data_IF_579712583336
#
_entry.id   IF_579712583336
#
_cell.length_a   1.000
_cell.length_b   1.000
_cell.length_c   1.000
_cell.angle_alpha   90.00
_cell.angle_beta   90.00
_cell.angle_gamma   90.00
#
_symmetry.space_group_name_H-M   'P 1'
#
loop_
_entity.id
_entity.type
_entity.pdbx_description
1 polymer ?
#
# COMPACT_ATOMS: atom_id res chain seq x y z
N UNK A 1 13.48 13.43 0.96
CA UNK A 1 13.62 13.88 1.58
C UNK A 1 12.50 14.30 3.11
N UNK A 2 11.17 14.66 2.82
CA UNK A 2 10.40 14.27 3.72
C UNK A 2 9.94 13.68 4.58
N UNK A 3 10.09 12.23 3.90
CA UNK A 3 9.60 10.91 4.88
C UNK A 3 10.73 10.12 5.09
N UNK A 4 12.13 11.23 5.02
CA UNK A 4 13.60 10.14 5.01
C UNK A 4 13.75 9.31 4.01
N UNK A 5 14.59 8.76 4.13
CA UNK A 5 15.16 7.18 3.13
C UNK A 5 14.04 6.05 3.61
N UNK A 6 14.20 5.49 2.10
CA UNK A 6 13.35 4.00 2.54
C UNK A 6 14.45 2.93 3.25
N UNK A 7 13.91 1.97 4.24
CA UNK A 7 14.81 1.68 4.90
C UNK A 7 14.43 -0.22 4.62
N UNK A 8 15.40 -0.73 4.46
CA UNK A 8 14.71 -2.33 4.45
C UNK A 8 13.88 -2.54 5.16
N UNK A 9 12.91 -3.04 4.87
CA UNK A 9 11.60 -3.39 6.00
C UNK A 9 10.95 -4.44 5.70
N UNK A 10 10.92 -5.67 6.61
CA UNK A 10 9.73 -6.65 6.09
C UNK A 10 8.66 -6.09 6.21
N UNK A 11 7.74 -6.25 5.58
CA UNK A 11 6.26 -5.81 5.04
C UNK A 11 5.06 -6.64 5.65
N UNK A 12 4.24 -6.62 6.70
CA UNK A 12 3.48 -7.63 6.73
C UNK A 12 2.27 -7.75 5.38
N UNK A 13 1.93 -9.09 4.95
CA UNK A 13 0.70 -9.04 4.14
C UNK A 13 -0.52 -9.86 4.93
N UNK A 14 -0.33 -10.29 5.98
CA UNK A 14 -1.63 -11.03 6.97
C UNK A 14 -2.12 -9.99 7.18
N UNK A 15 -3.90 -10.31 8.01
CA UNK A 15 -4.27 -9.21 8.73
C UNK A 15 -4.19 -9.35 10.40
N UNK A 16 -4.37 -8.41 10.86
CA UNK A 16 -4.53 -8.44 12.09
C UNK A 16 -6.29 -8.24 12.91
N UNK A 17 -6.13 -8.68 14.37
CA UNK A 17 -7.84 -8.64 14.60
C UNK A 17 -8.49 -7.70 15.08
N UNK A 18 -8.33 -6.21 14.20
CA UNK A 18 -8.88 -5.40 14.51
C UNK A 18 -9.39 -4.60 13.16
N UNK A 19 -10.23 -4.37 13.11
CA UNK A 19 -11.05 -3.18 11.88
C UNK A 19 -10.34 -2.35 11.18
N UNK A 20 -10.13 -1.88 10.13
CA UNK A 20 -8.81 -1.62 9.11
C UNK A 20 -9.47 -0.24 8.24
N UNK A 21 -8.95 0.92 7.81
CA UNK A 21 -8.57 1.41 6.56
C UNK A 21 -7.65 0.72 5.83
N UNK A 22 -8.18 0.80 4.79
CA UNK A 22 -7.67 -0.05 3.64
C UNK A 22 -6.82 1.46 2.71
N UNK A 23 -5.59 1.79 2.79
CA UNK A 23 -5.03 3.30 1.93
C UNK A 23 -4.66 2.76 0.18
N UNK A 24 -5.25 3.36 -0.94
CA UNK A 24 -4.57 2.78 -2.46
C UNK A 24 -4.73 4.66 -2.97
N UNK A 25 -3.29 4.53 -3.39
CA UNK A 25 -3.26 5.54 -4.64
C UNK A 25 -2.01 5.73 -4.20
N UNK A 26 -1.25 7.27 -4.22
CA UNK A 26 -0.21 7.63 -4.00
C UNK A 26 0.34 8.90 -3.24
N UNK A 27 -0.56 9.21 -2.43
CA UNK A 27 -0.81 10.72 -1.36
C UNK A 27 -0.25 9.96 -0.50
N UNK A 28 1.43 10.42 -0.06
CA UNK A 28 1.58 10.53 1.34
C UNK A 28 0.94 11.43 2.51
N UNK A 29 0.73 12.57 2.28
CA UNK A 29 0.92 13.46 2.80
C UNK A 29 -1.07 13.14 3.57
N UNK A 30 -1.72 13.13 2.47
CA UNK A 30 -2.90 12.19 3.29
C UNK A 30 -2.75 10.71 4.51
N UNK A 31 -1.93 10.10 3.67
CA UNK A 31 -1.63 8.71 4.63
C UNK A 31 -1.17 9.25 6.11
N UNK A 32 -0.21 10.28 5.66
CA UNK A 32 0.24 10.77 6.90
C UNK A 32 -0.62 11.49 8.25
N UNK A 33 -2.00 12.30 7.49
CA UNK A 33 -2.63 12.90 7.98
C UNK A 33 -3.47 12.04 8.58
N UNK A 34 -4.24 10.99 8.14
CA UNK A 34 -4.89 9.49 8.23
C UNK A 34 -4.17 8.69 9.38
N UNK A 35 -3.01 8.53 9.35
CA UNK A 35 -2.68 8.22 10.28
C UNK A 35 -2.44 8.49 11.88
N UNK A 36 -1.68 10.03 11.44
CA UNK A 36 -1.94 10.86 12.79
C UNK A 36 -3.66 10.78 13.29
N UNK A 37 -4.57 11.38 12.87
CA UNK A 37 -5.70 10.91 13.25
C UNK A 37 -6.34 9.80 13.86
N UNK A 38 -6.08 8.98 13.44
CA UNK A 38 -6.13 7.13 13.39
C UNK A 38 -5.55 6.87 15.03
N UNK A 39 -4.44 7.75 15.29
CA UNK A 39 -4.14 7.16 16.60
C UNK A 39 -4.59 6.81 17.66
N UNK A 40 -5.24 6.18 18.12
CA UNK A 40 -5.11 5.39 19.60
C UNK A 40 -7.33 5.17 19.60
N UNK A 41 -7.24 5.00 18.22
CA UNK A 41 -8.97 4.59 17.74
C UNK A 41 -9.34 3.47 18.05
N UNK A 42 -8.55 2.40 17.77
CA UNK A 42 -8.58 0.77 18.01
C UNK A 42 -9.04 0.48 16.24
N UNK A 43 -8.42 1.08 15.55
CA UNK A 43 -8.20 0.64 14.16
C UNK A 43 -6.75 0.49 13.47
N UNK A 44 -6.71 -0.59 12.13
CA UNK A 44 -5.64 -0.53 12.13
C UNK A 44 -5.75 -0.02 10.56
N UNK A 45 -4.12 0.93 10.09
CA UNK A 45 -4.16 1.26 8.86
C UNK A 45 -2.86 0.04 7.41
N UNK A 46 -4.37 0.11 6.79
CA UNK A 46 -3.10 -1.06 5.63
C UNK A 46 -3.18 -0.42 4.49
N UNK A 47 -1.91 -0.36 3.90
CA UNK A 47 -1.52 -0.19 2.21
C UNK A 47 -2.23 -1.17 1.45
N UNK A 48 -2.49 -0.39 0.09
CA UNK A 48 -3.08 -1.30 -0.98
C UNK A 48 -1.72 -1.05 -2.04
N UNK A 49 -1.55 -2.17 -3.18
CA UNK A 49 -1.06 -1.56 -4.15
C UNK A 49 0.44 -0.66 -4.65
N UNK A 50 -0.30 0.49 -5.22
CA UNK A 50 1.10 1.40 -5.07
C UNK A 50 1.40 2.21 -4.17
N UNK A 51 0.72 2.09 -2.82
CA UNK A 51 0.98 2.87 -1.23
C UNK A 51 1.79 1.69 -0.39
N UNK A 52 2.27 0.57 -1.04
CA UNK A 52 2.88 -0.54 -0.54
C UNK A 52 4.23 0.56 -0.37
N UNK A 53 4.79 1.13 -1.16
CA UNK A 53 6.25 1.83 -0.63
C UNK A 53 6.44 2.92 0.86
N UNK A 54 5.03 2.78 1.06
CA UNK A 54 4.87 4.16 2.05
C UNK A 54 5.69 2.88 3.92
N UNK A 55 5.54 1.47 3.51
CA UNK A 55 6.00 1.28 4.73
C UNK A 55 7.42 1.11 5.04
N UNK A 56 7.90 1.14 3.59
CA UNK A 56 9.70 1.35 3.78
C UNK A 56 10.11 2.81 4.82
N UNK A 57 9.52 4.04 4.26
CA UNK A 57 10.16 5.30 5.06
C UNK A 57 10.08 5.99 6.24
N UNK A 58 10.94 5.86 7.07
CA UNK A 58 11.33 6.13 8.72
C UNK A 58 9.83 6.70 9.32
N UNK A 59 9.31 7.96 8.79
CA UNK A 59 8.52 8.96 9.29
C UNK A 59 7.27 7.89 9.32
N UNK A 60 7.04 6.90 8.76
CA UNK A 60 6.00 6.13 8.95
C UNK A 60 5.58 4.84 10.36
N UNK A 61 6.97 4.34 10.23
CA UNK A 61 7.44 3.31 11.43
C UNK A 61 6.97 3.67 12.96
N UNK A 62 6.80 4.91 13.03
CA UNK A 62 6.66 5.71 14.28
C UNK A 62 4.87 5.25 14.56
N UNK A 63 3.87 5.02 13.87
CA UNK A 63 2.69 4.93 14.16
C UNK A 63 2.18 3.14 14.24
N UNK A 64 2.05 2.66 15.20
CA UNK A 64 2.21 1.42 15.30
C UNK A 64 0.82 0.24 14.74
N UNK A 65 -0.11 1.25 14.49
CA UNK A 65 -1.48 0.52 14.04
C UNK A 65 -1.19 0.76 12.45
N UNK A 66 -0.30 1.41 12.19
CA UNK A 66 0.13 1.10 10.13
C UNK A 66 0.69 -0.27 10.15
N UNK A 67 -0.28 -1.19 10.13
CA UNK A 67 0.17 -2.96 10.04
C UNK A 67 0.87 -3.42 8.95
N UNK A 68 0.50 -3.00 7.71
CA UNK A 68 1.69 -3.82 6.69
C UNK A 68 0.56 -3.62 5.22
N UNK A 69 0.30 -4.02 4.56
CA UNK A 69 -0.14 -4.21 3.16
C UNK A 69 -1.54 -5.66 3.03
N UNK A 70 -2.17 -5.12 2.53
CA UNK A 70 -3.45 -5.92 2.07
C UNK A 70 -3.66 -5.64 0.43
N UNK A 71 -3.63 -6.82 -0.29
CA UNK A 71 -3.83 -7.46 -1.57
C UNK A 71 -2.55 -7.14 -2.47
N UNK A 72 -2.82 -6.72 -3.46
CA UNK A 72 -1.80 -6.76 -4.52
C UNK A 72 -2.16 -5.16 -5.56
N UNK A 73 -2.28 -6.10 -6.94
CA UNK A 73 -2.55 -4.86 -8.27
C UNK A 73 -4.22 -4.44 -7.86
N UNK A 74 -3.74 -2.91 -8.59
CA UNK A 74 -4.80 -2.48 -9.00
C UNK A 74 -6.14 -3.20 -9.75
N UNK A 75 -5.76 -4.36 -10.27
CA UNK A 75 -6.66 -5.03 -11.07
C UNK A 75 -7.42 -5.92 -10.47
N UNK A 76 -7.15 -6.22 -9.32
CA UNK A 76 -7.92 -6.97 -7.74
C UNK A 76 -8.74 -6.66 -7.08
N UNK A 77 -8.92 -5.06 -7.39
CA UNK A 77 -9.76 -4.14 -6.19
C UNK A 77 -11.22 -4.46 -5.83
N UNK A 78 -11.87 -5.69 -7.23
CA UNK A 78 -12.94 -5.66 -7.03
C UNK A 78 -12.98 -6.80 -6.11
N UNK A 79 -12.25 -7.88 -5.76
CA UNK A 79 -12.03 -9.01 -4.54
C UNK A 79 -11.69 -8.62 -3.97
N UNK A 80 -10.64 -8.00 -3.87
CA UNK A 80 -9.99 -7.17 -2.83
C UNK A 80 -10.60 -6.12 -1.46
N UNK A 81 -10.93 -5.65 -2.34
CA UNK A 81 -11.97 -4.28 -1.26
C UNK A 81 -13.23 -4.99 -0.77
N UNK A 82 -13.74 -5.86 -1.59
CA UNK A 82 -14.65 -6.72 -1.04
C UNK A 82 -14.62 -7.73 0.34
N UNK A 83 -13.51 -8.47 0.49
CA UNK A 83 -12.42 -9.18 1.35
C UNK A 83 -12.02 -8.28 2.53
N UNK A 84 -11.69 -6.54 1.87
CA UNK A 84 -11.19 -5.78 3.18
C UNK A 84 -12.29 -5.83 4.24
N UNK A 85 -13.92 -5.73 4.09
CA UNK A 85 -14.69 -5.66 4.72
C UNK A 85 -14.39 -4.02 5.44
N UNK A 86 -13.74 -3.37 5.67
CA UNK A 86 -13.73 -2.02 5.97
C UNK A 86 -13.44 -1.19 5.13
N UNK A 87 -13.75 0.37 5.25
CA UNK A 87 -13.40 1.58 4.50
C UNK A 87 -12.19 1.68 3.47
N UNK A 88 -12.20 2.09 2.51
CA UNK A 88 -11.11 2.21 1.70
C UNK A 88 -11.08 3.75 0.89
N UNK A 89 -9.74 4.27 1.96
CA UNK A 89 -9.70 5.59 1.49
C UNK A 89 -8.46 5.41 -0.31
N UNK A 90 -8.96 6.22 -1.29
CA UNK A 90 -8.68 6.54 -2.78
C UNK A 90 -8.15 7.99 -2.69
N UNK A 91 -6.69 7.95 -2.40
CA UNK A 91 -5.95 9.37 -2.69
C UNK A 91 -5.81 9.28 -4.33
N UNK A 92 -5.34 9.19 -4.74
CA UNK A 92 -5.28 9.36 -6.25
C UNK A 92 -5.73 8.38 -7.55
N UNK A 93 -5.46 8.44 -8.65
CA UNK A 93 -6.17 7.36 -9.51
C UNK A 93 -6.19 5.83 -9.24
N UNK A 94 -6.14 5.04 -10.02
CA UNK A 94 -6.44 3.60 -10.26
C UNK A 94 -7.41 3.25 -9.42
N UNK A 95 -8.74 4.02 -9.08
CA UNK A 95 -10.23 3.64 -9.07
C UNK A 95 -10.91 2.65 -9.91
N UNK A 96 -11.04 1.78 -9.95
CA UNK A 96 -11.61 0.64 -10.61
C UNK A 96 -13.40 1.12 -10.24
N UNK A 97 -14.31 1.11 -11.49
CA UNK A 97 -14.95 1.07 -10.94
C UNK A 97 -15.91 -0.06 -9.65
N UNK A 98 -16.19 0.58 -8.43
CA UNK A 98 -16.65 -0.44 -7.44
C UNK A 98 -17.92 -1.06 -7.74
N UNK A 99 -17.79 -1.96 -7.45
CA UNK A 99 -19.48 -3.09 -6.88
C UNK A 99 -20.21 -2.26 -6.02
N UNK A 100 -21.51 -2.33 -6.20
CA UNK A 100 -22.62 -2.10 -4.88
C UNK A 100 -22.13 -2.49 -3.75
N UNK A 101 -21.80 -3.51 -3.36
CA UNK A 101 -21.38 -4.26 -2.42
C UNK A 101 -20.64 -3.29 -1.24
N UNK A 102 -19.37 -2.77 -2.10
CA UNK A 102 -18.80 -2.16 -1.17
C UNK A 102 -18.77 -0.69 -1.58
N UNK A 103 -19.29 0.14 -2.63
CA UNK A 103 -19.55 1.14 -2.89
C UNK A 103 -19.61 2.24 -1.96
N UNK A 104 -20.26 2.27 -1.02
CA UNK A 104 -20.63 2.73 0.45
C UNK A 104 -19.36 2.79 1.06
N UNK A 105 -18.21 1.69 1.23
CA UNK A 105 -17.24 2.32 1.45
C UNK A 105 -16.06 2.70 1.25
N UNK A 106 -16.14 3.07 0.15
CA UNK A 106 -15.01 4.09 -0.67
C UNK A 106 -15.31 5.28 -0.65
N UNK A 107 -13.99 5.97 0.03
CA UNK A 107 -13.78 7.01 0.21
C UNK A 107 -12.97 7.92 -0.70
N UNK A 108 -12.87 9.13 -1.45
CA UNK A 108 -12.12 9.67 -2.26
C UNK A 108 -11.79 11.05 -1.59
N UNK A 109 -10.20 11.44 -1.84
CA UNK A 109 -9.44 12.57 -1.71
C UNK A 109 -8.90 12.63 -2.66
N UNK A 110 -8.84 14.21 -3.19
CA UNK A 110 -8.05 14.76 -4.02
C UNK A 110 -8.51 14.99 -5.29
N UNK A 111 -7.88 14.51 -5.98
CA UNK A 111 -8.46 14.26 -7.51
C UNK A 111 -9.56 12.76 -7.94
N UNK A 112 -9.25 12.53 -7.35
CA UNK A 112 -10.12 10.96 -7.40
C UNK A 112 -11.46 11.47 -7.05
N UNK A 113 -12.74 10.45 -7.91
CA UNK A 113 -13.80 10.94 -7.94
C UNK A 113 -14.68 10.08 -8.21
N UNK A 114 -15.49 9.07 -7.85
CA UNK A 114 -16.92 8.63 -8.10
C UNK A 114 -17.91 8.86 -7.84
N UNK A 115 -19.11 8.56 -8.82
CA UNK A 115 -20.79 8.87 -8.43
C UNK A 115 -20.93 7.71 -7.76
N UNK A 116 -21.81 8.30 -6.38
CA UNK A 116 -22.27 7.33 -5.02
C UNK A 116 -20.72 6.92 -4.06
N UNK A 117 -20.09 7.63 -4.00
CA UNK A 117 -18.33 7.14 -3.10
C UNK A 117 -18.87 8.26 -2.36
N UNK A 118 -18.34 8.18 -1.36
CA UNK A 118 -17.98 9.25 -0.50
C UNK A 118 -16.55 10.24 -1.07
N UNK A 119 -16.64 11.31 -0.71
CA UNK A 119 -15.93 12.17 -1.06
C UNK A 119 -15.26 13.24 0.42
N UNK A 120 -13.84 13.44 1.11
CA UNK A 120 -13.26 13.71 2.02
C UNK A 120 -12.60 15.31 1.26
N UNK A 121 -13.00 16.07 1.29
CA UNK A 121 -12.66 17.81 1.00
C UNK A 121 -11.58 17.76 1.44
N UNK A 122 -10.81 18.78 0.70
CA UNK A 122 -9.20 19.64 1.23
C UNK A 122 -8.25 19.28 -0.26
N UNK A 123 -7.99 20.88 -0.52
CA UNK A 123 -6.31 20.58 -1.76
C UNK A 123 -5.87 20.05 -1.48
N UNK A 124 -4.60 20.08 -2.12
CA UNK A 124 -3.23 19.64 -2.36
C UNK A 124 -2.69 20.84 -1.10
N UNK A 125 -2.12 19.64 -0.04
CA UNK A 125 -1.21 20.10 1.16
C UNK A 125 -2.19 21.18 2.13
N UNK A 126 -3.65 21.06 1.92
CA UNK A 126 -4.58 21.64 3.29
C UNK A 126 -4.90 20.20 3.81
N UNK A 127 -5.04 21.16 5.34
CA UNK A 127 -5.59 20.04 6.54
C UNK A 127 -7.14 19.11 5.90
N UNK A 128 -7.32 17.76 6.36
CA UNK A 128 -8.50 16.81 5.66
C UNK A 128 -8.66 16.34 6.62
N UNK A 129 -9.96 16.01 7.36
CA UNK A 129 -10.64 15.61 8.06
C UNK A 129 -11.03 14.40 7.46
N UNK A 130 -10.91 12.71 8.28
CA UNK A 130 -10.89 11.93 7.86
C UNK A 130 -11.51 11.01 9.33
N UNK A 131 -12.19 12.05 10.28
CA UNK A 131 -12.88 11.63 11.22
C UNK A 131 -13.74 10.62 10.79
N UNK A 132 -14.65 10.97 9.92
CA UNK A 132 -15.71 10.04 9.30
C UNK A 132 -15.50 8.82 8.65
N UNK A 133 -14.37 8.08 8.34
CA UNK A 133 -13.89 6.85 7.80
C UNK A 133 -13.11 6.48 8.65
N UNK A 134 -12.97 7.33 9.77
CA UNK A 134 -12.41 6.53 10.65
C UNK A 134 -13.26 5.62 11.88
N UNK A 135 -14.48 6.71 12.01
CA UNK A 135 -15.42 6.19 12.88
C UNK A 135 -16.51 5.47 11.72
N UNK A 136 -16.46 5.08 10.53
CA UNK A 136 -16.93 4.12 9.51
C UNK A 136 -15.90 2.74 10.14
N UNK A 137 -14.77 2.90 10.15
CA UNK A 137 -13.82 1.81 10.61
C UNK A 137 -14.58 1.17 11.38
N UNK A 138 -14.53 2.01 12.84
CA UNK A 138 -14.77 1.08 13.89
C UNK A 138 -15.83 0.22 13.83
N UNK A 139 -16.86 0.31 13.00
CA UNK A 139 -18.10 0.02 13.21
C UNK A 139 -17.95 -1.33 12.01
N UNK A 140 -17.07 -1.72 11.24
CA UNK A 140 -16.77 -3.17 10.62
C UNK A 140 -16.10 -3.84 11.13
N UNK A 141 -16.44 -5.38 10.94
CA UNK A 141 -15.16 -6.55 11.38
C UNK A 141 -13.89 -5.71 10.63
N UNK A 142 -12.67 -6.94 11.51
CA UNK A 142 -11.61 -7.49 10.86
C UNK A 142 -11.71 -7.62 9.11
N UNK A 143 -10.46 -7.01 8.24
CA UNK A 143 -10.32 -7.77 7.25
C UNK A 143 -10.37 -9.33 6.92
N UNK A 144 -10.91 -9.76 6.29
CA UNK A 144 -10.61 -11.21 5.35
C UNK A 144 -9.04 -11.49 5.30
N UNK A 145 -8.59 -12.06 5.38
CA UNK A 145 -7.11 -12.99 5.29
C UNK A 145 -7.26 -13.23 3.79
N UNK A 146 -6.23 -13.01 2.86
CA UNK A 146 -6.08 -12.91 1.80
C UNK A 146 -4.76 -13.46 1.26
N UNK A 147 -3.82 -13.16 2.27
CA UNK A 147 -2.19 -13.73 2.20
C UNK A 147 -1.80 -13.87 3.52
N UNK A 148 -0.64 -14.64 3.77
CA UNK A 148 0.19 -14.43 5.01
C UNK A 148 1.75 -14.43 4.67
N UNK A 149 2.25 -13.98 6.16
CA UNK A 149 3.56 -13.70 6.29
C UNK A 149 4.13 -12.66 6.01
N UNK A 150 5.40 -12.62 5.31
CA UNK A 150 6.46 -11.15 5.08
C UNK A 150 6.57 -11.00 3.50
N UNK A 151 6.52 -9.93 2.96
CA UNK A 151 7.42 -9.08 2.21
C UNK A 151 8.65 -8.33 2.32
N UNK A 152 10.04 -8.52 1.56
CA UNK A 152 10.56 -7.34 1.73
C UNK A 152 10.99 -6.45 0.59
N UNK A 153 11.06 -5.36 0.96
CA UNK A 153 11.56 -3.80 0.27
C UNK A 153 12.03 -3.10 0.77
N UNK A 154 12.12 -1.64 0.19
CA UNK A 154 12.81 -0.70 0.64
C UNK A 154 14.23 -0.49 0.04
N UNK A 155 14.86 -1.51 -0.52
CA UNK A 155 15.67 -0.93 -1.59
C UNK A 155 16.30 -0.10 -2.27
N UNK A 156 16.05 1.44 -1.63
CA UNK A 156 16.32 2.79 -2.61
C UNK A 156 18.02 2.66 -2.53
N UNK A 157 18.41 4.08 -3.24
CA UNK A 157 19.94 4.05 -3.52
C UNK A 157 20.54 4.64 -1.86
N UNK A 158 19.54 5.02 -1.05
CA UNK A 158 20.37 4.91 0.27
C UNK A 158 20.85 3.31 0.66
N UNK A 159 20.30 2.60 0.48
CA UNK A 159 20.34 1.37 0.83
C UNK A 159 21.59 0.62 -0.11
N UNK A 160 20.89 0.50 -1.32
CA UNK A 160 22.16 0.17 -1.95
C UNK A 160 23.46 0.53 -2.16
N UNK A 161 23.54 2.12 -1.88
CA UNK A 161 24.97 2.33 -1.51
C UNK A 161 25.76 2.13 0.15
N UNK A 162 24.64 1.88 0.70
CA UNK A 162 25.47 1.11 2.01
C UNK A 162 25.84 -0.23 1.82
N UNK A 163 25.00 -0.91 1.34
CA UNK A 163 25.57 -2.36 0.89
C UNK A 163 26.62 -2.45 -0.66
N UNK A 164 26.92 -0.92 -0.87
CA UNK A 164 28.28 -1.35 -2.23
C UNK A 164 29.42 -2.17 -2.15
N UNK A 165 30.00 -1.93 -1.07
CA UNK A 165 31.20 -3.16 -0.85
C UNK A 165 30.81 -4.09 -0.99
N UNK A 166 29.84 -4.82 0.13
CA UNK A 166 29.13 -6.38 -0.47
C UNK A 166 28.78 -6.68 -1.64
N UNK A 167 28.41 -5.83 -2.58
CA UNK A 167 27.58 -6.14 -4.21
C UNK A 167 28.89 -6.52 -4.33
N UNK A 168 30.00 -5.45 -4.44
CA UNK A 168 31.42 -5.50 -5.54
C UNK A 168 31.75 -6.89 -5.18
N UNK A 169 31.75 -6.98 -3.43
CA UNK A 169 32.74 -8.44 -3.70
C UNK A 169 31.50 -9.38 -4.19
N UNK A 170 30.59 -9.47 -3.73
CA UNK A 170 29.16 -10.47 -4.55
C UNK A 170 29.78 -10.54 -6.45
N UNK A 171 29.71 -9.99 -6.76
CA UNK A 171 30.48 -9.46 -8.16
C UNK A 171 31.67 -10.42 -8.49
N UNK A 172 32.91 -9.61 -7.76
CA UNK A 172 33.72 -10.33 -7.63
C UNK A 172 34.30 -11.56 -7.61
N UNK A 173 33.46 -12.22 -6.65
CA UNK A 173 33.29 -13.41 -6.42
C UNK A 173 32.66 -14.36 -7.42
N UNK A 174 31.85 -13.70 -8.20
CA UNK A 174 30.90 -14.45 -9.40
C UNK A 174 29.74 -14.91 -8.88
N UNK A 175 29.40 -14.33 -7.49
CA UNK A 175 27.94 -14.46 -6.69
C UNK A 175 27.40 -13.93 -7.12
N UNK A 176 27.18 -12.68 -7.35
CA UNK A 176 26.53 -11.95 -8.98
C UNK A 176 26.96 -12.00 -10.35
N UNK A 177 26.33 -12.76 -11.08
CA UNK A 177 26.92 -12.69 -12.35
C UNK A 177 25.83 -11.40 -13.34
N UNK A 178 24.47 -11.25 -13.19
CA UNK A 178 24.18 -10.68 -13.75
C UNK A 178 23.10 -9.47 -12.62
N UNK A 179 22.81 -8.26 -13.56
CA UNK A 179 21.87 -7.22 -13.05
C UNK A 179 20.42 -7.80 -13.64
N UNK A 180 19.52 -7.65 -14.00
CA UNK A 180 18.08 -7.70 -14.31
C UNK A 180 17.04 -6.67 -14.25
N UNK A 181 17.13 -5.72 -15.16
CA UNK A 181 15.95 -4.82 -15.06
C UNK A 181 14.86 -5.05 -15.48
N UNK A 182 13.70 -5.35 -14.90
CA UNK A 182 12.46 -5.15 -15.02
C UNK A 182 11.87 -4.09 -14.95
N UNK A 183 11.34 -3.53 -15.68
CA UNK A 183 10.61 -1.97 -15.54
C UNK A 183 9.30 -2.30 -16.20
N UNK A 184 8.26 -2.93 -15.64
CA UNK A 184 7.18 -3.27 -16.26
C UNK A 184 6.34 -3.97 -15.80
N UNK A 185 5.45 -4.38 -15.88
CA UNK A 185 4.42 -5.89 -15.05
C UNK A 185 3.68 -6.57 -16.14
N UNK A 186 3.05 -7.69 -15.90
CA UNK A 186 1.94 -8.76 -16.64
C UNK A 186 1.25 -7.87 -17.06
N UNK A 187 0.32 -6.72 -16.10
CA UNK A 187 -1.54 -6.10 -16.18
C UNK A 187 -2.01 -6.95 -15.79
N UNK A 188 -3.14 -6.83 -16.18
CA UNK A 188 -4.41 -7.27 -15.71
C UNK A 188 -5.28 -8.44 -16.83
N UNK A 189 -4.04 -8.68 -17.78
CA UNK A 189 -4.72 -10.00 -18.75
C UNK A 189 -3.75 -11.30 -18.75
N UNK A 190 -4.81 -12.26 -17.86
CA UNK A 190 -4.15 -13.56 -17.52
C UNK A 190 -2.93 -14.15 -18.70
N UNK A 191 -3.14 -13.85 -20.19
CA UNK A 191 -2.43 -13.96 -21.06
C UNK A 191 -0.94 -12.95 -21.01
N UNK A 192 -0.92 -12.50 -20.04
CA UNK A 192 0.10 -12.04 -20.34
C UNK A 192 1.00 -12.47 -18.81
N UNK A 193 1.97 -13.45 -19.16
CA UNK A 193 2.74 -13.69 -17.75
C UNK A 193 4.32 -13.74 -18.12
N UNK A 194 4.83 -12.29 -18.82
CA UNK A 194 5.89 -12.56 -19.70
C UNK A 194 7.15 -12.25 -18.38
N UNK A 195 6.70 -11.32 -17.72
CA UNK A 195 7.62 -10.33 -16.44
C UNK A 195 7.57 -12.12 -15.44
N UNK A 196 6.32 -12.90 -15.17
CA UNK A 196 6.40 -13.59 -13.98
C UNK A 196 7.21 -14.97 -14.46
N UNK A 197 6.89 -15.17 -15.58
CA UNK A 197 7.32 -16.16 -16.13
C UNK A 197 9.18 -16.24 -16.34
N UNK A 198 9.76 -14.46 -16.62
CA UNK A 198 11.13 -14.66 -16.91
C UNK A 198 11.50 -14.54 -15.01
N UNK A 199 11.23 -14.00 -14.67
CA UNK A 199 11.55 -14.27 -12.83
C UNK A 199 11.58 -15.56 -12.16
N UNK A 200 10.79 -16.35 -12.86
CA UNK A 200 10.59 -17.97 -12.66
C UNK A 200 12.25 -18.21 -13.50
N UNK A 201 12.53 -18.01 -14.49
CA UNK A 201 13.20 -18.76 -15.47
C UNK A 201 14.77 -18.36 -14.83
N UNK A 202 14.87 -17.22 -14.54
CA UNK A 202 16.09 -16.84 -13.30
C UNK A 202 16.94 -17.47 -12.31
#
# INVERSE_FOLDING_TARGET
>A
DAYGNPEITNVRIDVGTRPGILVSGHDLRDLEMLLEQSKDSGIDIYTHSEMLPANYYPAFKKYNHFYGNYGGSWWKQKEEFEAFRGPILMTTNCLVPPNSSYQDRIYNTGPVGYPGCHYIPGGIGEEKDFSEIIEHAKKCPPPEQLESGTIVGGFAHAQVFALADQIVDAVRSGAIRNFVVMAGCDGRFNSREYYTEFAKAL
#
